data_IF_514973717712
#
_entry.id   IF_514973717712
#
_cell.length_a   1.000
_cell.length_b   1.000
_cell.length_c   1.000
_cell.angle_alpha   90.00
_cell.angle_beta   90.00
_cell.angle_gamma   90.00
#
_symmetry.space_group_name_H-M   'P 1'
#
loop_
_entity.id
_entity.type
_entity.pdbx_description
1 polymer ?
#
# COMPACT_ATOMS: atom_id res chain seq x y z
N UNK A 1 -30.06 -19.20 -56.16
CA UNK A 1 -29.82 -18.19 -55.21
C UNK A 1 -28.65 -19.35 -53.50
N UNK A 2 -28.73 -20.44 -53.80
CA UNK A 2 -27.89 -21.11 -52.90
C UNK A 2 -26.30 -20.77 -52.05
N UNK A 3 -25.76 -20.70 -53.47
CA UNK A 3 -24.02 -20.26 -53.53
C UNK A 3 -23.50 -18.80 -53.11
N UNK A 4 -24.75 -18.20 -53.57
CA UNK A 4 -23.91 -17.12 -53.09
C UNK A 4 -24.15 -16.48 -51.65
N UNK A 5 -25.63 -17.07 -51.05
CA UNK A 5 -25.28 -16.92 -49.28
C UNK A 5 -24.12 -17.37 -48.84
N UNK A 6 -23.67 -18.70 -49.07
CA UNK A 6 -23.01 -19.85 -48.62
C UNK A 6 -21.57 -19.06 -48.84
N UNK A 7 -21.54 -18.35 -49.59
CA UNK A 7 -19.98 -17.40 -49.88
C UNK A 7 -20.00 -16.28 -48.98
N UNK A 8 -21.15 -15.38 -48.90
CA UNK A 8 -21.34 -14.30 -47.96
C UNK A 8 -21.36 -14.86 -46.37
N UNK A 9 -21.52 -16.03 -46.18
CA UNK A 9 -21.42 -16.56 -45.09
C UNK A 9 -19.84 -16.96 -44.22
N UNK A 10 -19.52 -17.47 -44.99
CA UNK A 10 -17.80 -18.18 -44.99
C UNK A 10 -17.13 -16.62 -45.00
N UNK A 11 -17.68 -15.21 -45.65
CA UNK A 11 -16.69 -14.40 -45.86
C UNK A 11 -16.87 -13.50 -44.19
N UNK A 12 -18.43 -13.53 -43.34
CA UNK A 12 -18.62 -13.11 -42.55
C UNK A 12 -17.83 -13.32 -41.09
N UNK A 13 -18.00 -14.83 -41.44
CA UNK A 13 -17.28 -15.89 -40.65
C UNK A 13 -15.67 -15.10 -40.19
N UNK A 14 -15.15 -15.25 -41.18
CA UNK A 14 -13.59 -15.08 -41.82
C UNK A 14 -13.36 -13.05 -41.12
N UNK A 15 -14.26 -12.89 -41.38
CA UNK A 15 -13.73 -11.10 -41.03
C UNK A 15 -14.07 -10.79 -39.22
N UNK A 16 -14.96 -12.02 -38.85
CA UNK A 16 -15.35 -11.90 -37.51
C UNK A 16 -14.22 -12.70 -36.96
N UNK A 17 -14.12 -13.61 -37.18
CA UNK A 17 -12.41 -14.85 -37.04
C UNK A 17 -11.27 -13.52 -36.87
N UNK A 18 -10.83 -12.70 -37.84
CA UNK A 18 -10.03 -11.93 -38.06
C UNK A 18 -9.94 -10.74 -36.99
N UNK A 19 -11.36 -10.46 -36.92
CA UNK A 19 -11.68 -9.22 -35.39
C UNK A 19 -11.36 -9.83 -34.47
N UNK A 20 -11.61 -11.05 -33.75
CA UNK A 20 -11.67 -11.35 -32.79
C UNK A 20 -9.91 -12.01 -32.32
N UNK A 21 -9.51 -12.63 -33.22
CA UNK A 21 -7.86 -13.17 -33.36
C UNK A 21 -7.08 -11.63 -33.18
N UNK A 22 -7.30 -10.50 -34.15
CA UNK A 22 -6.29 -9.10 -33.65
C UNK A 22 -7.02 -8.60 -32.11
N UNK A 23 -8.50 -8.82 -31.73
CA UNK A 23 -8.59 -7.95 -30.67
C UNK A 23 -7.30 -8.13 -28.99
N UNK A 24 -6.61 -7.16 -29.00
CA UNK A 24 -5.78 -7.08 -27.87
C UNK A 24 -6.19 -7.87 -26.53
N UNK A 25 -6.01 -8.53 -26.14
CA UNK A 25 -6.05 -9.45 -24.75
C UNK A 25 -6.11 -8.22 -23.68
N UNK A 26 -7.29 -8.10 -23.46
CA UNK A 26 -7.15 -6.76 -22.14
C UNK A 26 -6.19 -6.92 -21.45
N UNK A 27 -5.82 -5.50 -20.77
CA UNK A 27 -4.27 -5.36 -20.50
C UNK A 27 -4.79 -5.68 -18.89
N UNK A 28 -4.34 -6.49 -18.46
CA UNK A 28 -4.58 -7.24 -16.99
C UNK A 28 -4.55 -5.92 -15.83
N UNK A 29 -5.44 -6.18 -14.96
CA UNK A 29 -5.24 -4.92 -13.85
C UNK A 29 -3.69 -5.03 -12.86
N UNK A 30 -3.24 -4.03 -13.02
CA UNK A 30 -2.09 -3.59 -12.62
C UNK A 30 -2.06 -3.42 -11.42
N UNK A 31 -1.57 -3.89 -10.02
CA UNK A 31 -1.48 -4.27 -8.24
C UNK A 31 -0.10 -3.17 -8.03
N UNK A 32 -0.28 -2.58 -7.17
CA UNK A 32 0.79 -2.19 -6.28
C UNK A 32 0.93 -2.28 -5.20
N UNK A 33 1.32 -2.79 -4.13
CA UNK A 33 1.42 -2.54 -2.63
C UNK A 33 2.41 -2.16 -1.94
N UNK A 34 1.94 -1.09 -0.58
CA UNK A 34 2.89 -0.50 -0.20
C UNK A 34 2.70 -1.05 1.17
N UNK A 35 3.47 -0.12 2.02
CA UNK A 35 3.10 -0.53 3.62
C UNK A 35 1.97 0.05 3.93
N UNK A 36 1.26 0.10 5.20
CA UNK A 36 0.37 0.21 5.95
C UNK A 36 0.10 2.07 6.36
N UNK A 37 -0.66 2.69 5.63
CA UNK A 37 -0.30 4.11 5.91
C UNK A 37 -1.62 5.00 7.16
N UNK A 38 -0.62 5.21 8.47
CA UNK A 38 -1.37 6.28 9.58
C UNK A 38 -2.74 6.92 8.68
N UNK A 39 -3.79 6.76 10.15
CA UNK A 39 -5.29 7.80 9.43
C UNK A 39 -4.72 9.13 8.74
N UNK A 40 -3.56 9.75 9.38
CA UNK A 40 -2.80 11.16 8.81
C UNK A 40 -3.05 11.14 7.36
N UNK A 41 -1.56 10.37 7.18
CA UNK A 41 -0.60 10.06 6.19
C UNK A 41 -2.07 9.60 5.22
N UNK A 42 -3.13 8.85 5.21
CA UNK A 42 -3.84 8.59 4.32
C UNK A 42 -5.01 9.82 4.15
N UNK A 43 -5.04 10.57 4.75
CA UNK A 43 -5.72 11.75 4.30
C UNK A 43 -5.34 12.68 3.46
N UNK A 44 -3.49 12.93 3.64
CA UNK A 44 -2.43 13.55 2.71
C UNK A 44 -2.72 12.44 0.92
N UNK A 45 -2.64 11.24 1.11
CA UNK A 45 -2.55 10.91 -0.59
C UNK A 45 -4.58 11.24 -0.89
N UNK A 46 -5.23 11.12 -0.02
CA UNK A 46 -7.12 11.09 -0.26
C UNK A 46 -7.13 12.75 -0.70
N UNK A 47 -6.06 13.08 -0.31
CA UNK A 47 -6.25 15.22 -0.58
C UNK A 47 -5.74 15.54 -2.02
N UNK A 48 -4.49 14.80 -2.18
CA UNK A 48 -3.87 14.72 -3.38
C UNK A 48 -4.94 14.66 -4.53
N UNK A 49 -5.55 12.87 -4.69
CA UNK A 49 -6.64 12.48 -5.31
C UNK A 49 -7.22 13.76 -5.99
N UNK A 50 -7.89 14.02 -4.87
CA UNK A 50 -8.62 14.87 -4.66
C UNK A 50 -8.34 16.40 -5.64
N UNK A 51 -7.14 17.08 -5.08
CA UNK A 51 -6.65 18.08 -5.89
C UNK A 51 -6.56 17.73 -7.30
N UNK A 52 -5.69 16.10 -7.52
CA UNK A 52 -5.57 16.30 -8.93
C UNK A 52 -7.03 16.27 -9.58
N UNK A 53 -8.58 15.52 -9.47
CA UNK A 53 -9.39 15.45 -10.07
C UNK A 53 -10.45 16.67 -10.05
N UNK A 54 -10.17 17.49 -9.19
CA UNK A 54 -10.36 18.77 -9.13
C UNK A 54 -9.82 19.89 -10.10
N UNK A 55 -8.35 19.76 -10.59
CA UNK A 55 -7.74 20.09 -11.13
C UNK A 55 -8.38 19.95 -12.85
N UNK A 56 -8.97 18.43 -13.00
CA UNK A 56 -9.23 17.84 -14.40
C UNK A 56 -10.34 17.29 -14.82
N UNK A 57 -11.36 17.88 -13.60
CA UNK A 57 -12.53 18.07 -13.71
C UNK A 57 -13.51 18.41 -14.79
N UNK A 58 -13.38 19.29 -15.68
CA UNK A 58 -13.59 19.63 -17.24
C UNK A 58 -13.14 18.23 -18.11
N UNK A 59 -12.02 17.29 -17.99
CA UNK A 59 -12.06 16.34 -18.64
C UNK A 59 -12.73 15.07 -18.11
N UNK A 60 -13.55 15.32 -17.32
CA UNK A 60 -14.62 14.05 -16.70
C UNK A 60 -13.95 13.11 -15.66
N UNK A 61 -13.25 13.93 -14.89
CA UNK A 61 -12.27 12.75 -13.95
C UNK A 61 -12.87 13.23 -12.61
N UNK A 62 -13.42 12.08 -11.48
CA UNK A 62 -14.71 12.23 -10.45
C UNK A 62 -13.17 11.18 -9.54
N UNK A 63 -13.65 11.65 -8.34
CA UNK A 63 -13.08 10.76 -7.14
C UNK A 63 -14.95 10.24 -6.72
N UNK A 64 -14.28 8.67 -6.09
CA UNK A 64 -15.35 8.15 -5.64
C UNK A 64 -15.08 7.78 -4.40
N UNK A 65 -15.04 8.21 -3.03
CA UNK A 65 -15.34 7.70 -1.85
C UNK A 65 -15.96 6.36 -1.62
N UNK A 66 -15.68 5.48 -1.32
CA UNK A 66 -16.38 4.36 -1.14
C UNK A 66 -17.17 3.75 0.54
N UNK A 67 -18.26 3.72 0.38
CA UNK A 67 -19.06 4.44 1.89
C UNK A 67 -18.53 3.28 2.75
N UNK A 68 -18.53 1.87 2.44
CA UNK A 68 -17.93 0.80 3.40
C UNK A 68 -16.92 0.88 3.92
N UNK A 69 -15.47 1.88 3.47
CA UNK A 69 -14.53 1.70 3.83
C UNK A 69 -13.88 3.25 3.67
N UNK A 70 -13.93 3.87 5.64
CA UNK A 70 -13.76 5.04 5.20
C UNK A 70 -12.05 5.30 4.97
N UNK A 71 -11.20 4.19 4.14
CA UNK A 71 -10.00 4.46 4.13
C UNK A 71 -9.80 3.61 2.34
N UNK A 72 -10.52 4.12 1.70
CA UNK A 72 -10.84 3.59 0.32
C UNK A 72 -10.85 4.80 -0.85
N UNK A 73 -10.47 4.67 -1.92
CA UNK A 73 -11.27 5.56 -2.70
C UNK A 73 -10.65 5.25 -4.28
N UNK A 74 -11.62 5.66 -5.52
CA UNK A 74 -11.38 5.21 -6.52
C UNK A 74 -11.52 6.61 -7.46
N UNK A 75 -11.12 6.78 -8.68
CA UNK A 75 -10.69 7.50 -9.58
C UNK A 75 -11.51 7.20 -10.61
N UNK A 76 -12.44 7.85 -11.05
CA UNK A 76 -13.14 7.67 -12.48
C UNK A 76 -13.00 8.53 -13.57
N UNK A 77 -12.93 8.17 -14.79
CA UNK A 77 -12.80 9.27 -15.54
C UNK A 77 -13.95 8.82 -16.75
N UNK A 78 -14.74 9.82 -16.91
CA UNK A 78 -16.64 9.68 -17.73
C UNK A 78 -16.68 8.28 -16.97
N UNK A 79 -17.36 8.08 -15.46
CA UNK A 79 -17.47 7.12 -15.10
C UNK A 79 -16.69 5.56 -14.72
N UNK A 80 -16.08 5.88 -15.81
CA UNK A 80 -15.38 4.39 -15.45
C UNK A 80 -13.81 4.78 -14.63
N UNK A 81 -13.49 3.59 -13.84
CA UNK A 81 -12.65 3.16 -13.28
C UNK A 81 -11.30 3.56 -13.65
N UNK A 82 -10.50 3.90 -13.51
CA UNK A 82 -8.91 4.37 -13.74
C UNK A 82 -8.03 4.47 -12.60
N UNK A 83 -8.44 4.64 -11.80
CA UNK A 83 -7.87 3.82 -10.15
C UNK A 83 -8.49 3.30 -9.02
N UNK A 84 -7.92 2.32 -8.49
CA UNK A 84 -8.73 2.47 -7.33
C UNK A 84 -7.41 2.60 -6.05
N UNK A 85 -7.47 3.10 -4.87
CA UNK A 85 -7.08 2.99 -3.50
C UNK A 85 -7.31 2.29 -2.66
N UNK A 86 -6.80 1.43 -1.93
CA UNK A 86 -7.29 0.96 -0.71
C UNK A 86 -6.34 0.81 0.57
N UNK A 87 -6.35 1.13 1.30
CA UNK A 87 -5.58 1.54 2.61
C UNK A 87 -5.85 0.11 3.65
N UNK A 88 -6.00 -0.84 2.86
CA UNK A 88 -6.88 -2.25 3.20
C UNK A 88 -6.09 -2.15 4.85
N UNK A 89 -6.34 -3.15 5.60
CA UNK A 89 -5.69 -3.24 7.26
C UNK A 89 -3.92 -3.41 7.33
N UNK A 90 -3.13 -4.62 6.46
CA UNK A 90 -2.27 -4.48 6.44
C UNK A 90 -1.22 -4.12 5.54
N UNK A 91 -2.02 -3.28 4.32
CA UNK A 91 -1.45 -2.73 3.17
C UNK A 91 -1.90 -1.65 2.64
N UNK A 92 -1.23 -0.29 1.88
CA UNK A 92 -1.91 0.24 1.06
C UNK A 92 -2.05 -0.64 -0.41
N UNK A 93 -3.15 -1.10 -1.47
CA UNK A 93 -3.50 -1.14 -2.68
C UNK A 93 -3.51 0.50 -3.27
N UNK A 94 -2.60 -0.33 -4.27
CA UNK A 94 -3.25 0.82 -6.13
C UNK A 94 -3.42 -0.04 -6.73
N UNK A 95 -4.36 -0.19 -7.81
CA UNK A 95 -4.97 -1.18 -8.70
C UNK A 95 -5.34 -0.39 -9.81
N UNK A 96 -4.80 -0.17 -10.71
CA UNK A 96 -4.87 0.42 -11.96
C UNK A 96 -5.70 -0.81 -13.01
N UNK A 97 -6.68 -0.93 -13.56
CA UNK A 97 -7.10 -1.31 -14.88
C UNK A 97 -6.29 -1.55 -16.08
N UNK A 98 -6.10 -2.34 -16.93
CA UNK A 98 -4.94 -2.18 -17.88
C UNK A 98 -5.14 -1.15 -18.88
N UNK A 99 -6.52 -0.69 -19.57
CA UNK A 99 -7.21 0.29 -20.08
C UNK A 99 -6.85 1.69 -19.76
N UNK A 100 -6.82 1.72 -18.43
CA UNK A 100 -6.67 2.96 -17.83
C UNK A 100 -5.88 4.33 -18.37
N UNK A 101 -4.58 3.78 -18.70
CA UNK A 101 -3.17 4.50 -19.51
C UNK A 101 -3.82 5.01 -20.68
N UNK A 102 -4.65 3.93 -21.51
CA UNK A 102 -5.36 4.39 -22.68
C UNK A 102 -6.43 5.50 -22.98
N UNK A 103 -7.28 5.25 -21.86
CA UNK A 103 -8.46 5.95 -21.62
C UNK A 103 -8.26 7.57 -20.83
N UNK A 104 -7.25 7.05 -19.80
CA UNK A 104 -6.83 8.30 -18.90
C UNK A 104 -5.54 8.28 -19.01
N UNK A 105 -4.69 9.35 -19.91
CA UNK A 105 -3.18 9.00 -19.79
C UNK A 105 -2.53 9.50 -18.28
N UNK A 106 -2.88 10.89 -17.96
CA UNK A 106 -3.18 11.31 -16.73
C UNK A 106 -2.70 11.02 -15.53
N UNK A 107 -3.78 9.65 -15.48
CA UNK A 107 -3.59 8.85 -14.39
C UNK A 107 -2.71 8.20 -13.78
N UNK A 108 -1.46 7.80 -14.92
CA UNK A 108 -0.30 7.37 -14.74
C UNK A 108 0.66 8.25 -13.88
N UNK A 109 0.39 9.67 -14.46
CA UNK A 109 1.75 10.55 -13.75
C UNK A 109 1.02 10.58 -12.12
N UNK A 110 -0.41 10.66 -11.91
CA UNK A 110 -0.78 9.95 -10.43
C UNK A 110 -0.23 9.25 -9.73
N UNK A 111 -0.27 8.34 -10.49
CA UNK A 111 0.20 7.07 -10.02
C UNK A 111 1.82 7.20 -9.45
N UNK A 112 2.67 7.86 -10.49
CA UNK A 112 4.14 7.35 -10.40
C UNK A 112 3.92 8.96 -8.84
N UNK A 113 3.44 9.86 -8.69
CA UNK A 113 3.61 10.52 -7.69
C UNK A 113 3.06 9.90 -6.39
N UNK A 114 1.89 8.68 -6.29
CA UNK A 114 1.68 8.39 -5.34
C UNK A 114 2.62 7.46 -5.06
N UNK A 115 3.40 6.83 -5.87
CA UNK A 115 4.53 5.88 -5.74
C UNK A 115 5.50 6.08 -4.72
N UNK A 116 6.33 7.46 -5.24
CA UNK A 116 7.28 8.29 -5.29
C UNK A 116 6.80 8.72 -3.68
N UNK A 117 5.69 9.42 -3.33
CA UNK A 117 5.55 9.44 -2.23
C UNK A 117 5.69 8.31 -0.80
N UNK A 118 5.15 7.56 -1.28
CA UNK A 118 4.75 6.34 -0.42
C UNK A 118 5.90 5.58 0.05
N UNK A 119 6.60 5.53 -1.44
CA UNK A 119 8.27 5.14 -0.85
C UNK A 119 9.08 6.10 0.19
N UNK A 120 8.86 7.08 -0.08
CA UNK A 120 9.12 8.35 1.36
C UNK A 120 8.97 8.12 2.38
N UNK A 121 7.39 7.78 2.71
CA UNK A 121 6.61 7.42 3.70
C UNK A 121 7.08 5.98 4.45
N UNK A 122 7.63 5.17 3.56
CA UNK A 122 8.09 3.96 3.85
C UNK A 122 10.07 4.42 4.63
N UNK A 123 10.65 4.45 4.25
CA UNK A 123 11.61 5.21 4.48
C UNK A 123 11.47 6.03 5.94
N UNK A 124 10.76 7.50 5.78
CA UNK A 124 10.71 7.94 6.88
C UNK A 124 9.90 6.78 8.46
N UNK A 125 8.79 5.74 7.70
CA UNK A 125 8.60 5.27 8.98
C UNK A 125 9.29 4.16 9.57
N UNK A 126 10.39 3.69 8.84
CA UNK A 126 11.81 2.90 8.75
C UNK A 126 12.22 3.79 10.01
N UNK A 127 13.06 5.11 9.65
CA UNK A 127 13.83 6.15 10.57
C UNK A 127 13.04 6.17 11.70
N UNK A 128 11.64 6.63 11.84
CA UNK A 128 11.06 6.65 13.30
C UNK A 128 10.53 5.48 14.14
N UNK A 129 11.22 4.21 13.42
CA UNK A 129 11.19 3.01 14.20
C UNK A 129 12.57 2.90 14.40
N UNK A 130 13.37 3.02 13.76
CA UNK A 130 14.82 3.15 14.30
C UNK A 130 15.20 4.16 15.26
N UNK A 131 14.71 5.35 15.33
CA UNK A 131 14.85 6.23 16.52
C UNK A 131 13.91 5.94 17.59
N UNK A 132 12.98 5.29 17.23
CA UNK A 132 11.94 5.13 18.43
C UNK A 132 12.89 3.57 18.89
N UNK A 133 14.22 3.49 18.81
CA UNK A 133 15.36 1.71 19.36
C UNK A 133 13.96 1.52 20.31
N UNK A 134 14.57 -0.22 20.36
CA UNK A 134 13.55 -0.41 21.43
C UNK A 134 14.16 -0.17 23.37
N UNK A 135 13.03 0.02 24.20
CA UNK A 135 13.38 0.95 25.08
C UNK A 135 14.75 0.04 26.14
N UNK A 136 14.93 -1.11 26.03
CA UNK A 136 16.19 -1.63 26.26
C UNK A 136 17.60 -0.53 26.30
N UNK A 137 17.74 0.10 25.07
CA UNK A 137 18.83 0.48 24.81
C UNK A 137 19.15 2.01 25.67
N UNK A 138 18.12 2.86 25.73
CA UNK A 138 18.07 4.00 26.50
C UNK A 138 18.25 3.45 27.97
N UNK A 139 17.77 2.52 28.43
CA UNK A 139 17.79 1.82 30.15
C UNK A 139 19.36 1.42 29.50
N UNK A 140 19.91 0.67 28.73
CA UNK A 140 21.46 0.72 28.39
C UNK A 140 22.42 1.33 28.56
N UNK A 141 22.12 2.56 28.40
CA UNK A 141 23.05 3.94 28.27
C UNK A 141 22.70 4.93 29.69
N UNK A 142 21.34 4.46 30.34
CA UNK A 142 21.22 5.13 31.69
C UNK A 142 21.77 4.20 32.85
N UNK A 143 21.88 3.15 32.89
CA UNK A 143 22.42 2.45 33.51
C UNK A 143 24.15 2.21 33.61
N UNK A 144 25.11 3.17 33.06
CA UNK A 144 26.32 3.11 32.64
C UNK A 144 26.46 4.62 33.70
N UNK A 145 25.82 5.54 34.15
CA UNK A 145 26.21 6.63 34.79
C UNK A 145 25.65 6.11 37.08
N UNK A 146 24.97 5.18 36.89
CA UNK A 146 24.75 4.55 37.96
C UNK A 146 25.40 3.26 38.46
N UNK A 147 26.21 3.55 39.67
CA UNK A 147 27.01 2.88 40.66
C UNK A 147 26.13 2.02 41.49
N UNK A 148 25.52 0.60 40.86
CA UNK A 148 24.72 0.11 41.42
C UNK A 148 25.29 -0.16 43.22
N UNK A 149 24.36 0.08 44.25
CA UNK A 149 24.90 0.12 45.32
C UNK A 149 25.16 -1.31 46.06
N UNK A 150 26.18 -1.60 46.95
CA UNK A 150 27.03 -2.74 47.38
C UNK A 150 24.98 -3.52 48.09
N UNK A 151 24.40 -3.01 48.68
CA UNK A 151 23.21 -4.00 48.80
C UNK A 151 22.57 -5.26 47.80
N UNK A 152 22.42 -4.46 46.58
CA UNK A 152 21.93 -5.34 45.35
C UNK A 152 23.14 -6.23 45.10
N UNK A 153 23.84 -6.40 45.26
CA UNK A 153 25.22 -7.32 45.19
C UNK A 153 24.61 -8.51 45.30
N UNK A 154 24.43 -9.67 44.49
CA UNK A 154 24.53 -10.88 45.57
C UNK A 154 25.80 -11.75 45.58
N UNK A 155 25.86 -11.38 47.31
CA UNK A 155 27.18 -11.63 47.88
C UNK A 155 26.59 -13.56 48.33
N UNK A 156 27.84 -14.01 47.71
CA UNK A 156 28.13 -15.45 48.04
C UNK A 156 28.19 -15.37 49.67
N UNK A 157 27.60 -16.19 50.25
CA UNK A 157 27.28 -16.26 51.51
C UNK A 157 28.18 -17.67 51.94
N UNK A 158 29.14 -17.09 52.02
CA UNK A 158 30.25 -18.79 52.98
C UNK A 158 29.69 -19.19 54.49
N UNK A 159 29.15 -20.16 54.47
CA UNK A 159 28.41 -20.92 55.39
C UNK A 159 29.31 -20.81 56.83
N UNK A 160 28.75 -19.66 58.00
CA UNK A 160 29.99 -20.36 58.72
C UNK A 160 29.14 -21.64 59.52
N UNK A 161 30.03 -22.18 59.98
CA UNK A 161 29.68 -23.17 60.82
C UNK A 161 29.09 -23.34 62.37
N UNK A 162 28.30 -23.43 62.86
CA UNK A 162 27.28 -23.87 63.87
C UNK A 162 27.23 -25.23 64.18
N UNK A 163 28.77 -25.37 65.20
CA UNK A 163 28.55 -26.52 66.03
C UNK A 163 27.30 -26.31 67.09
N UNK A 164 26.76 -27.50 67.27
CA UNK A 164 25.80 -27.34 68.71
C UNK A 164 26.22 -28.64 69.19
N UNK A 165 26.41 -28.27 70.87
CA UNK A 165 27.19 -29.32 71.80
C UNK A 165 25.54 -29.44 72.97
N UNK A 166 25.59 -30.78 72.39
CA UNK A 166 24.84 -30.90 73.65
C UNK A 166 25.43 -32.59 74.80
N UNK A 167 25.05 -32.63 75.80
CA UNK A 167 25.84 -33.63 77.14
C UNK A 167 27.06 -33.78 77.35
#
# INVERSE_FOLDING_TARGET
MKKHGLAAATMCIAVIGAVWAGWPEPAGDQVWAYQKLRPADYRLLYSDALGFVTAKADEGFELHARPASATSFEIRCKGVLVMDVENAPTRVLIRMPGDAQLRAPDIERLRMSFERWLLVQQIEGRLLMERAGPPWVEARFGRLGGVVPDEQRCAFESPRHRWPGSS
#
